data_IF_408915474871
#
_entry.id   IF_408915474871
#
_cell.length_a   1.000
_cell.length_b   1.000
_cell.length_c   1.000
_cell.angle_alpha   90.00
_cell.angle_beta   90.00
_cell.angle_gamma   90.00
#
_symmetry.space_group_name_H-M   'P 1'
#
loop_
_entity.id
_entity.type
_entity.pdbx_description
1 polymer ?
#
# COMPACT_ATOMS: atom_id res chain seq x y z
N UNK A 1 -5.58 4.77 15.30
CA UNK A 1 -4.42 3.60 13.64
C UNK A 1 -4.64 2.16 13.96
N UNK A 2 -4.18 2.14 14.93
CA UNK A 2 -4.47 0.22 15.26
C UNK A 2 -5.37 -0.25 14.89
N UNK A 3 -6.43 0.30 15.62
CA UNK A 3 -8.21 -0.35 14.95
C UNK A 3 -7.96 -0.42 13.41
N UNK A 4 -7.84 0.62 12.90
CA UNK A 4 -8.20 0.78 11.36
C UNK A 4 -7.42 -0.48 10.45
N UNK A 5 -5.75 -0.35 11.26
CA UNK A 5 -4.99 -1.51 10.34
C UNK A 5 -5.49 -2.44 10.69
N UNK A 6 -6.16 -3.07 11.63
CA UNK A 6 -6.52 -4.45 12.38
C UNK A 6 -7.89 -4.59 10.82
N UNK A 7 -8.54 -4.43 10.90
CA UNK A 7 -10.20 -3.88 10.04
C UNK A 7 -9.91 -4.30 8.40
N UNK A 8 -8.54 -3.38 8.24
CA UNK A 8 -8.05 -3.76 6.86
C UNK A 8 -7.39 -5.11 6.50
N UNK A 9 -6.15 -5.29 7.67
CA UNK A 9 -5.89 -6.56 7.69
C UNK A 9 -6.68 -7.61 7.40
N UNK A 10 -7.60 -8.10 8.21
CA UNK A 10 -8.75 -8.53 8.61
C UNK A 10 -9.71 -8.70 6.86
N UNK A 11 -10.04 -7.82 6.47
CA UNK A 11 -10.30 -7.43 5.16
C UNK A 11 -9.73 -8.20 4.15
N UNK A 12 -8.62 -7.97 4.41
CA UNK A 12 -7.84 -8.23 2.92
C UNK A 12 -6.97 -9.99 2.91
N UNK A 13 -7.14 -10.24 4.50
CA UNK A 13 -6.71 -11.44 4.63
C UNK A 13 -7.75 -13.13 3.89
N UNK A 14 -8.13 -12.36 2.77
CA UNK A 14 -9.83 -13.17 2.09
C UNK A 14 -9.06 -13.75 0.56
N UNK A 15 -9.65 -14.86 0.27
CA UNK A 15 -9.21 -15.65 -0.85
C UNK A 15 -9.91 -14.67 -2.09
N UNK A 16 -11.19 -14.25 -1.90
CA UNK A 16 -11.65 -13.59 -3.08
C UNK A 16 -11.89 -12.29 -2.76
N UNK A 17 -11.08 -11.54 -2.39
CA UNK A 17 -11.21 -10.33 -2.44
C UNK A 17 -10.94 -9.74 -3.47
N UNK A 18 -11.75 -8.61 -3.70
CA UNK A 18 -11.52 -7.86 -5.12
C UNK A 18 -11.68 -6.02 -4.87
N UNK A 19 -11.34 -4.86 -5.84
CA UNK A 19 -11.64 -3.92 -4.77
C UNK A 19 -12.73 -3.32 -5.03
N UNK A 20 -13.69 -3.88 -5.89
CA UNK A 20 -15.20 -4.08 -5.49
C UNK A 20 -15.58 -4.55 -3.92
N UNK A 21 -14.94 -5.41 -3.55
CA UNK A 21 -14.88 -5.98 -1.65
C UNK A 21 -14.56 -4.86 -0.73
N UNK A 22 -13.17 -4.00 -1.01
CA UNK A 22 -12.47 -3.01 0.03
C UNK A 22 -13.41 -2.04 -0.63
N UNK A 23 -13.76 -1.50 -1.78
CA UNK A 23 -15.15 -0.17 -1.92
C UNK A 23 -15.96 -0.50 -1.50
N UNK A 24 -16.89 -1.62 -1.44
CA UNK A 24 -18.20 -1.40 -0.38
C UNK A 24 -17.86 -1.17 0.74
N UNK A 25 -16.69 -1.83 1.35
CA UNK A 25 -16.62 -1.72 2.80
C UNK A 25 -15.91 -0.26 2.91
N UNK A 26 -14.87 0.19 2.21
CA UNK A 26 -14.64 1.98 2.37
C UNK A 26 -16.01 2.70 2.07
N UNK A 27 -16.59 2.51 1.48
CA UNK A 27 -18.21 3.46 1.19
C UNK A 27 -19.50 3.19 2.68
N UNK A 28 -19.11 2.14 3.02
CA UNK A 28 -20.05 1.59 4.83
C UNK A 28 -19.23 2.60 5.49
N UNK A 29 -18.16 3.71 5.60
CA UNK A 29 -17.68 4.22 6.30
C UNK A 29 -17.32 5.81 5.70
N UNK A 30 -18.27 5.92 4.79
CA UNK A 30 -17.95 7.43 4.43
C UNK A 30 -17.29 8.14 3.60
N UNK A 31 -16.73 7.09 2.91
CA UNK A 31 -15.85 7.31 1.47
C UNK A 31 -16.65 6.89 0.01
N UNK A 32 -16.96 8.34 -0.27
CA UNK A 32 -18.05 8.42 -1.25
C UNK A 32 -17.71 8.25 -2.87
N UNK A 33 -16.05 8.56 -3.10
CA UNK A 33 -15.53 8.95 -4.34
C UNK A 33 -14.45 8.29 -4.04
N UNK A 34 -15.15 6.51 -4.48
CA UNK A 34 -13.99 5.16 -5.22
C UNK A 34 -14.13 4.88 -6.25
N UNK A 35 -13.24 5.09 -7.11
CA UNK A 35 -12.90 4.05 -8.49
C UNK A 35 -12.21 2.75 -8.34
N UNK A 36 -12.90 1.94 -8.66
CA UNK A 36 -12.24 0.41 -9.29
C UNK A 36 -11.70 0.49 -10.34
N UNK A 37 -10.90 -0.16 -11.10
CA UNK A 37 -10.61 -0.62 -12.30
C UNK A 37 -9.74 -1.84 -12.28
N UNK A 38 -10.40 -2.57 -13.08
CA UNK A 38 -9.51 -4.31 -13.55
C UNK A 38 -8.83 -3.79 -14.54
N UNK A 39 -7.56 -4.18 -14.68
CA UNK A 39 -6.41 -4.26 -15.42
C UNK A 39 -5.74 -5.37 -15.11
N UNK A 40 -5.54 -5.64 -16.83
CA UNK A 40 -5.01 -6.89 -16.90
C UNK A 40 -4.01 -6.81 -17.39
N UNK A 41 -3.22 -7.72 -17.15
CA UNK A 41 -1.30 -8.26 -17.50
C UNK A 41 -1.82 -9.08 -18.92
N UNK A 42 -0.08 -9.68 -18.95
CA UNK A 42 -0.07 -10.50 -19.65
C UNK A 42 -0.98 -12.25 -19.08
N UNK A 43 -0.76 -12.97 -18.24
CA UNK A 43 -1.35 -13.40 -17.57
C UNK A 43 -2.03 -14.08 -16.18
N UNK A 44 -2.65 -12.72 -15.55
CA UNK A 44 -3.03 -12.54 -14.15
C UNK A 44 -3.65 -10.69 -14.33
N UNK A 45 -4.71 -10.68 -13.60
CA UNK A 45 -5.17 -9.39 -13.60
C UNK A 45 -4.91 -8.54 -12.24
N UNK A 46 -5.18 -7.45 -11.41
CA UNK A 46 -5.44 -6.77 -10.62
C UNK A 46 -6.48 -5.70 -10.39
N UNK A 47 -7.13 -5.33 -9.35
CA UNK A 47 -8.02 -3.99 -9.87
C UNK A 47 -7.29 -3.12 -9.07
N UNK A 48 -7.21 -2.07 -9.51
CA UNK A 48 -6.42 -0.82 -9.27
C UNK A 48 -7.93 -0.17 -8.41
N UNK A 49 -7.27 0.38 -6.88
CA UNK A 49 -8.43 1.26 -6.23
C UNK A 49 -7.73 2.31 -6.31
N UNK A 50 -8.44 3.72 -6.68
CA UNK A 50 -8.25 4.54 -6.20
C UNK A 50 -9.60 5.35 -5.34
N UNK A 51 -9.17 6.12 -4.00
CA UNK A 51 -9.75 6.57 -3.01
C UNK A 51 -9.75 8.34 -3.00
N UNK A 52 -10.60 8.97 -2.96
CA UNK A 52 -10.24 10.29 -3.34
C UNK A 52 -11.40 11.26 -1.80
N UNK A 53 -10.23 11.36 -1.02
CA UNK A 53 -10.89 11.77 0.25
C UNK A 53 -11.18 13.44 0.12
N UNK A 54 -12.17 13.98 -0.37
CA UNK A 54 -12.33 14.92 -0.03
C UNK A 54 -12.23 16.54 0.64
N UNK A 55 -11.32 17.49 0.72
CA UNK A 55 -10.76 18.61 1.53
C UNK A 55 -11.84 19.66 1.69
N UNK A 56 -12.28 20.17 3.05
CA UNK A 56 -13.08 21.30 2.53
C UNK A 56 -12.66 22.93 1.67
N UNK A 57 -11.14 22.51 1.18
CA UNK A 57 -10.77 23.51 0.43
C UNK A 57 -9.53 23.48 -0.20
N UNK A 58 -9.86 21.67 -0.63
CA UNK A 58 -9.63 20.75 -1.75
C UNK A 58 -9.34 20.98 -3.34
N UNK A 59 -8.88 20.87 -4.28
CA UNK A 59 -9.02 21.01 -5.25
C UNK A 59 -10.35 20.63 -6.30
N UNK A 60 -10.25 19.10 -5.64
CA UNK A 60 -11.80 18.36 -6.14
C UNK A 60 -12.77 19.24 -6.03
N UNK A 61 -13.26 19.74 -4.90
CA UNK A 61 -14.23 20.95 -4.79
C UNK A 61 -13.89 22.43 -5.59
N UNK A 62 -12.79 22.73 -5.76
CA UNK A 62 -12.41 24.02 -6.43
C UNK A 62 -11.62 24.76 -5.37
N UNK A 63 -11.19 24.01 -4.60
CA UNK A 63 -10.80 24.80 -3.86
C UNK A 63 -9.08 25.20 -3.88
N UNK A 64 -7.96 25.70 -3.26
CA UNK A 64 -6.76 25.45 -3.95
C UNK A 64 -5.65 25.02 -2.64
N UNK A 65 -5.93 24.16 -1.93
CA UNK A 65 -5.28 23.52 -0.72
C UNK A 65 -4.30 22.33 -1.52
N UNK A 66 -3.28 22.28 -0.92
CA UNK A 66 -2.76 21.30 -1.89
C UNK A 66 -2.98 19.94 -1.64
N UNK A 67 -3.07 18.88 -2.34
CA UNK A 67 -3.11 17.86 -2.62
C UNK A 67 -2.11 16.59 -1.83
N UNK A 68 -2.17 15.71 -1.17
CA UNK A 68 -1.22 14.67 -0.45
C UNK A 68 -2.03 13.37 -1.73
N UNK A 69 -0.95 12.22 -2.12
CA UNK A 69 -0.90 11.19 -2.60
C UNK A 69 -0.19 10.23 -1.72
N UNK A 70 -1.47 9.33 -1.22
CA UNK A 70 -0.65 8.28 -0.42
C UNK A 70 -0.63 6.93 -1.64
N UNK A 71 0.34 6.38 -1.75
CA UNK A 71 0.24 5.19 -2.62
C UNK A 71 0.78 4.11 -1.91
N UNK A 72 0.13 2.96 -2.05
CA UNK A 72 0.50 1.42 -1.80
C UNK A 72 1.00 0.67 -2.41
N UNK A 73 1.97 0.85 -2.62
CA UNK A 73 2.99 0.32 -3.45
C UNK A 73 3.43 -1.34 -3.24
N UNK A 74 2.79 -2.32 -4.38
CA UNK A 74 2.88 -3.80 -3.81
C UNK A 74 3.46 -4.69 -5.29
N UNK A 75 3.49 -5.62 -5.18
CA UNK A 75 3.20 -6.88 -6.20
C UNK A 75 2.01 -6.98 -6.38
N UNK A 76 1.60 -7.80 -4.91
CA UNK A 76 0.06 -7.81 -4.86
C UNK A 76 -0.36 -8.42 -2.99
N UNK A 77 -1.05 -8.99 -2.91
CA UNK A 77 -1.97 -8.74 -0.83
C UNK A 77 -1.94 -10.39 -0.90
N UNK A 78 -1.77 -11.26 -2.27
CA UNK A 78 -1.63 -13.04 -1.94
C UNK A 78 -1.36 -13.31 -3.36
N UNK A 79 -0.66 -14.92 -3.06
CA UNK A 79 0.31 -15.87 -4.39
C UNK A 79 -0.54 -17.03 -4.16
N UNK A 80 -1.84 -16.44 -4.45
CA UNK A 80 -2.44 -18.22 -4.76
C UNK A 80 -2.32 -18.80 -5.99
N UNK A 81 -2.10 -19.79 -5.83
CA UNK A 81 -2.10 -21.17 -4.72
C UNK A 81 -0.92 -21.78 -4.52
N UNK A 82 0.37 -20.86 -4.38
CA UNK A 82 1.47 -21.03 -4.42
C UNK A 82 2.05 -20.63 -2.61
N UNK A 83 1.48 -19.29 -2.20
CA UNK A 83 1.49 -18.96 -0.99
C UNK A 83 0.12 -18.89 -0.40
N UNK A 84 -0.83 -19.28 0.20
CA UNK A 84 -1.99 -19.21 1.40
C UNK A 84 -2.04 -18.24 2.35
N UNK A 85 -2.46 -16.84 2.22
CA UNK A 85 -2.77 -16.24 3.66
C UNK A 85 -2.58 -14.67 2.60
N UNK A 86 -2.09 -13.75 3.32
CA UNK A 86 -1.75 -12.71 3.52
C UNK A 86 0.06 -12.46 3.37
N UNK A 87 0.27 -11.71 2.24
CA UNK A 87 1.90 -11.84 2.11
C UNK A 87 2.22 -10.53 2.56
N UNK A 88 3.53 -10.56 2.59
CA UNK A 88 4.11 -9.40 2.91
C UNK A 88 4.35 -7.92 2.06
N UNK A 89 4.45 -8.40 1.26
CA UNK A 89 4.28 -7.32 -0.36
C UNK A 89 3.01 -6.95 -0.47
N UNK A 90 2.14 -6.63 0.80
CA UNK A 90 0.70 -6.66 0.52
C UNK A 90 0.40 -5.80 1.81
N UNK A 91 1.96 -5.45 2.66
CA UNK A 91 1.72 -4.68 4.06
C UNK A 91 1.34 -2.63 3.12
N UNK A 92 1.80 -2.64 2.13
CA UNK A 92 2.15 -1.46 1.21
C UNK A 92 0.43 -0.88 0.95
N UNK A 93 -0.18 -1.74 0.97
CA UNK A 93 -2.02 -1.86 -0.22
C UNK A 93 -2.39 -1.64 1.60
N UNK A 94 -1.88 -2.64 2.63
CA UNK A 94 -3.09 -2.72 3.55
C UNK A 94 -2.61 -1.36 4.77
N UNK A 95 -1.68 -0.32 4.57
CA UNK A 95 -1.36 0.61 5.35
C UNK A 95 -2.05 1.84 4.22
N UNK A 96 -1.95 2.04 3.11
CA UNK A 96 -2.43 2.95 2.51
C UNK A 96 -4.28 2.67 2.72
N UNK A 97 -4.59 1.43 2.48
CA UNK A 97 -6.08 1.99 3.09
C UNK A 97 -6.49 1.77 4.26
N UNK A 98 -6.18 1.78 5.40
CA UNK A 98 -5.39 2.05 6.54
C UNK A 98 -6.54 3.47 6.74
N UNK A 99 -4.88 4.58 6.02
CA UNK A 99 -5.26 5.84 5.98
C UNK A 99 -6.57 6.08 5.36
N UNK A 100 -7.04 5.37 4.40
CA UNK A 100 -8.58 5.87 3.94
C UNK A 100 -9.33 5.53 4.56
N UNK A 101 -9.39 4.33 5.26
CA UNK A 101 -10.53 3.98 6.41
C UNK A 101 -10.40 5.30 7.78
N UNK A 102 -9.31 5.62 8.27
CA UNK A 102 -9.26 6.49 9.20
C UNK A 102 -9.41 7.90 8.64
N UNK A 103 -9.41 8.52 7.54
CA UNK A 103 -9.88 9.45 6.52
C UNK A 103 -11.61 9.39 6.67
N UNK A 104 -11.65 8.47 6.52
CA UNK A 104 -13.17 8.19 6.38
C UNK A 104 -14.24 8.46 7.77
N UNK A 105 -13.53 7.84 8.71
CA UNK A 105 -13.72 7.85 10.35
C UNK A 105 -13.76 8.88 10.64
N UNK A 106 -12.84 10.04 10.25
CA UNK A 106 -12.59 11.18 10.81
C UNK A 106 -13.67 12.14 10.33
N UNK A 107 -14.12 11.98 8.72
CA UNK A 107 -14.81 12.80 8.45
C UNK A 107 -16.37 12.63 8.82
N UNK A 108 -16.91 11.27 9.28
CA UNK A 108 -18.17 11.00 9.55
C UNK A 108 -17.97 12.02 10.96
N UNK A 109 -17.52 11.76 11.70
CA UNK A 109 -16.98 12.94 12.79
C UNK A 109 -16.94 14.35 12.71
N UNK A 110 -16.92 14.42 11.72
CA UNK A 110 -16.85 16.33 11.37
C UNK A 110 -15.45 16.66 11.57
N UNK A 111 -14.09 15.87 11.09
CA UNK A 111 -12.81 16.21 10.94
C UNK A 111 -12.72 15.67 9.59
N UNK A 112 -12.81 17.26 8.67
CA UNK A 112 -12.74 16.97 7.53
C UNK A 112 -10.99 18.03 7.46
N UNK A 113 -10.17 17.09 6.37
CA UNK A 113 -8.82 18.21 6.28
C UNK A 113 -9.35 19.64 5.47
N UNK A 114 -8.14 20.30 5.23
CA UNK A 114 -7.90 21.56 4.60
C UNK A 114 -8.24 21.04 2.93
N UNK A 115 -6.88 20.11 2.68
CA UNK A 115 -6.37 19.54 1.19
C UNK A 115 -7.51 17.85 0.89
N UNK A 116 -7.29 18.01 -0.46
CA UNK A 116 -7.65 16.19 -0.74
C UNK A 116 -6.80 15.52 -0.23
N UNK A 117 -7.12 14.16 0.26
CA UNK A 117 -6.24 12.82 0.37
C UNK A 117 -6.17 11.91 -0.57
N UNK A 118 -5.75 11.69 -1.63
CA UNK A 118 -5.63 10.74 -3.03
C UNK A 118 -5.37 9.14 -2.09
N UNK A 119 -5.99 8.41 -2.01
CA UNK A 119 -5.31 6.51 -1.74
C UNK A 119 -5.14 6.56 -2.91
N UNK A 120 -4.18 5.82 -3.15
CA UNK A 120 -4.44 4.58 -4.40
C UNK A 120 -3.25 3.49 -4.12
N UNK A 121 -4.02 2.14 -4.64
CA UNK A 121 -2.66 0.85 -4.94
C UNK A 121 -3.79 -0.08 -5.73
N UNK A 122 -3.33 -1.55 -5.65
CA UNK A 122 -3.99 -2.26 -6.20
C UNK A 122 -4.17 -3.52 -5.20
N UNK A 123 -5.18 -4.13 -6.00
CA UNK A 123 -5.73 -5.82 -5.62
C UNK A 123 -5.52 -6.60 -5.92
N UNK A 124 -4.67 -7.41 -5.64
CA UNK A 124 -4.15 -8.86 -6.41
C UNK A 124 -4.31 -10.20 -5.41
N UNK A 125 -5.17 -10.99 -5.32
CA UNK A 125 -5.02 -12.00 -4.09
C UNK A 125 -4.15 -13.12 -4.66
N UNK A 126 -3.85 -13.38 -6.35
CA UNK A 126 -3.02 -14.21 -6.87
C UNK A 126 -2.38 -13.60 -7.86
N UNK A 127 -1.10 -12.90 -6.88
CA UNK A 127 0.23 -12.31 -8.05
C UNK A 127 1.16 -13.24 -8.01
N UNK A 128 1.62 -13.20 -9.33
CA UNK A 128 2.72 -14.02 -9.94
C UNK A 128 4.47 -14.06 -8.77
N UNK A 129 4.84 -15.28 -8.71
CA UNK A 129 5.77 -15.33 -8.16
C UNK A 129 7.47 -15.53 -9.19
N UNK A 130 8.54 -14.99 -8.54
CA UNK A 130 9.62 -15.26 -9.15
C UNK A 130 10.56 -16.21 -8.48
N UNK A 131 10.97 -17.52 -8.76
CA UNK A 131 11.68 -18.08 -8.06
C UNK A 131 12.92 -17.88 -7.30
N UNK A 132 13.36 -17.41 -6.06
CA UNK A 132 14.17 -16.68 -5.18
C UNK A 132 14.36 -17.57 -4.40
N UNK A 133 15.66 -17.41 -3.80
CA UNK A 133 16.17 -17.78 -2.51
C UNK A 133 16.57 -16.63 -1.47
N UNK A 134 16.22 -16.80 -0.46
CA UNK A 134 15.70 -17.29 0.41
C UNK A 134 14.08 -17.30 0.50
N UNK A 135 13.35 -16.38 -0.13
CA UNK A 135 12.36 -15.95 -0.47
C UNK A 135 11.65 -15.90 -1.86
N UNK A 136 10.76 -16.12 -2.00
CA UNK A 136 10.40 -16.24 -3.44
C UNK A 136 10.01 -14.21 -3.65
N UNK A 137 10.32 -14.09 -4.71
CA UNK A 137 9.85 -12.38 -5.52
C UNK A 137 8.56 -12.86 -5.38
N UNK A 138 7.91 -11.35 -5.29
CA UNK A 138 6.44 -11.33 -5.78
C UNK A 138 6.78 -10.03 -6.93
N UNK A 139 5.94 -10.74 -7.95
CA UNK A 139 5.65 -9.79 -9.13
C UNK A 139 4.29 -9.51 -9.30
N UNK A 140 4.14 -8.33 -10.02
CA UNK A 140 3.02 -7.85 -10.48
C UNK A 140 2.13 -8.16 -11.76
N UNK A 141 1.23 -8.50 -11.95
CA UNK A 141 0.12 -8.63 -13.03
C UNK A 141 0.92 -7.71 -14.00
N UNK A 142 1.03 -6.12 -13.88
CA UNK A 142 1.26 -5.18 -14.53
C UNK A 142 2.77 -4.82 -14.30
N UNK A 143 2.97 -3.63 -15.43
CA UNK A 143 4.61 -3.34 -15.39
C UNK A 143 4.59 -2.11 -15.11
N UNK A 144 5.42 -1.58 -14.37
CA UNK A 144 5.98 0.03 -13.43
C UNK A 144 5.02 0.67 -14.37
N UNK A 145 5.22 0.73 -15.76
CA UNK A 145 4.33 2.05 -16.18
C UNK A 145 3.00 2.03 -16.40
N UNK A 146 2.07 1.01 -16.37
CA UNK A 146 0.83 0.70 -16.10
C UNK A 146 0.35 1.15 -14.20
N UNK A 147 1.18 0.51 -13.20
CA UNK A 147 1.25 1.43 -12.28
C UNK A 147 1.47 2.59 -12.02
N UNK A 148 2.50 3.03 -12.13
CA UNK A 148 2.50 5.00 -12.15
C UNK A 148 1.18 5.19 -12.57
N UNK A 149 0.51 4.65 -14.07
CA UNK A 149 -0.29 5.71 -14.65
C UNK A 149 -1.25 5.38 -13.84
N UNK A 150 -1.82 4.07 -13.42
CA UNK A 150 -3.12 4.15 -12.40
C UNK A 150 -3.21 4.48 -11.10
N UNK A 151 -1.84 4.94 -10.48
CA UNK A 151 -1.95 5.37 -9.16
C UNK A 151 -1.52 6.79 -8.98
N UNK A 152 -0.68 7.25 -10.03
CA UNK A 152 -0.46 8.67 -9.75
C UNK A 152 -1.33 9.44 -10.59
N UNK A 153 -1.93 10.45 -9.94
CA UNK A 153 -3.05 11.57 -10.62
C UNK A 153 -2.46 12.79 -10.46
N UNK A 154 -2.30 13.66 -11.52
CA UNK A 154 -2.06 14.87 -11.77
C UNK A 154 -1.89 15.58 -10.94
N UNK A 155 -2.83 15.93 -10.59
CA UNK A 155 -3.46 16.79 -9.17
C UNK A 155 -2.77 16.71 -7.44
N UNK A 156 -2.05 15.47 -7.70
CA UNK A 156 -1.29 15.51 -6.19
C UNK A 156 0.08 16.40 -6.43
N UNK A 157 0.38 17.17 -5.16
CA UNK A 157 1.18 17.93 -4.94
C UNK A 157 2.55 17.33 -4.22
N UNK A 158 1.73 16.17 -3.65
CA UNK A 158 3.00 15.47 -2.53
C UNK A 158 2.41 13.90 -2.96
N UNK A 159 3.69 13.03 -2.49
CA UNK A 159 3.30 11.71 -2.73
C UNK A 159 3.88 11.05 -2.12
N UNK A 160 3.53 10.41 -0.80
CA UNK A 160 4.05 8.91 0.09
C UNK A 160 3.70 7.87 -0.55
N UNK A 161 4.67 7.28 -0.63
CA UNK A 161 4.58 5.93 -1.61
C UNK A 161 4.92 5.08 -0.43
N UNK A 162 4.23 3.97 -0.18
CA UNK A 162 4.32 3.08 1.27
C UNK A 162 4.75 1.48 0.31
N UNK A 163 5.68 1.05 0.02
CA UNK A 163 6.61 0.05 -0.19
C UNK A 163 7.28 -1.11 0.58
N UNK A 164 6.52 -2.27 1.05
CA UNK A 164 7.13 -3.38 1.93
C UNK A 164 7.51 -4.29 1.52
N UNK A 165 8.96 -4.16 1.41
CA UNK A 165 9.71 -5.53 0.63
C UNK A 165 10.22 -6.02 1.53
N UNK A 166 9.63 -7.13 2.86
CA UNK A 166 10.42 -8.00 3.76
C UNK A 166 12.06 -8.76 3.42
N UNK A 167 11.70 -8.93 2.07
CA UNK A 167 12.72 -9.87 1.97
C UNK A 167 14.58 -9.63 1.79
N UNK A 168 14.82 -8.02 2.77
CA UNK A 168 15.87 -8.04 3.60
C UNK A 168 16.01 -8.69 4.93
N UNK A 169 16.91 -9.24 4.98
CA UNK A 169 17.12 -10.27 6.02
C UNK A 169 18.78 -9.20 7.01
N UNK A 170 18.95 -8.53 7.47
CA UNK A 170 19.74 -8.82 8.60
C UNK A 170 19.39 -8.37 10.07
N UNK A 171 19.42 -9.93 10.87
CA UNK A 171 18.54 -10.28 12.12
C UNK A 171 19.89 -9.64 13.38
N UNK A 172 19.68 -8.54 13.96
CA UNK A 172 20.64 -9.03 15.08
C UNK A 172 19.48 -9.64 16.12
N UNK A 173 20.45 -9.84 17.23
CA UNK A 173 20.43 -10.88 17.93
C UNK A 173 18.91 -10.85 18.54
N UNK A 174 18.78 -9.51 19.11
CA UNK A 174 17.20 -8.67 20.03
C UNK A 174 15.98 -8.29 19.37
N UNK A 175 16.18 -8.91 18.18
CA UNK A 175 14.75 -8.69 17.48
C UNK A 175 13.92 -7.80 16.36
N UNK A 176 14.91 -6.98 16.10
CA UNK A 176 14.87 -5.35 15.29
C UNK A 176 15.50 -5.55 13.54
N UNK A 177 15.25 -5.79 12.82
CA UNK A 177 15.52 -5.94 11.63
C UNK A 177 15.96 -4.63 11.17
N UNK A 178 17.65 -5.07 10.65
CA UNK A 178 17.79 -3.49 9.78
C UNK A 178 18.16 -4.48 8.60
N UNK A 179 17.71 -3.27 7.27
CA UNK A 179 17.80 -3.40 5.80
C UNK A 179 19.29 -2.53 5.70
N UNK A 180 19.26 -3.24 4.76
CA UNK A 180 20.44 -2.41 3.78
C UNK A 180 20.62 -0.70 3.61
N UNK A 181 21.50 -0.43 3.11
CA UNK A 181 21.38 1.20 2.95
C UNK A 181 21.50 0.77 1.60
N UNK A 182 20.42 1.69 1.05
CA UNK A 182 20.16 2.23 -0.56
C UNK A 182 20.96 2.98 -0.91
N UNK A 183 22.52 2.99 -2.05
CA UNK A 183 22.50 4.45 -2.40
C UNK A 183 22.26 4.07 -4.09
N UNK A 184 22.03 4.82 -5.27
CA UNK A 184 22.29 4.95 -6.44
C UNK A 184 21.91 3.76 -6.69
N UNK A 185 20.91 3.24 -6.97
CA UNK A 185 20.60 1.65 -6.84
C UNK A 185 21.88 0.41 -6.46
N UNK A 186 22.84 0.80 -5.37
CA UNK A 186 23.62 -0.41 -5.00
C UNK A 186 22.90 -0.57 -3.88
N UNK A 187 22.76 -1.59 -3.37
CA UNK A 187 22.34 -2.45 -1.58
C UNK A 187 24.04 -2.31 -1.52
N UNK A 188 24.37 -1.38 -0.29
CA UNK A 188 25.64 -1.02 0.58
C UNK A 188 25.40 -2.24 1.71
N UNK A 189 26.35 -3.22 1.86
CA UNK A 189 26.89 -3.62 3.11
C UNK A 189 26.22 -3.11 4.70
N UNK A 190 25.43 -3.27 5.50
CA UNK A 190 24.82 -2.53 6.62
C UNK A 190 26.13 -2.49 7.72
N UNK A 191 26.58 -1.45 8.02
CA UNK A 191 27.20 -1.03 8.74
C UNK A 191 27.19 -2.18 9.56
N UNK A 192 28.77 -2.59 9.78
CA UNK A 192 29.22 -4.22 10.77
C UNK A 192 28.99 -3.32 12.67
N UNK A 193 29.02 -1.69 12.44
CA UNK A 193 28.79 -1.28 13.92
C UNK A 193 27.55 -1.18 14.50
N UNK A 194 26.33 -1.25 13.36
CA UNK A 194 24.98 -1.34 13.73
C UNK A 194 24.74 -2.40 13.86
N UNK A 195 25.07 -3.95 13.44
CA UNK A 195 25.23 -5.16 14.12
C UNK A 195 26.13 -5.43 15.06
N UNK A 196 27.07 -5.39 15.94
CA UNK A 196 27.76 -5.25 16.94
C UNK A 196 27.30 -4.18 18.09
N UNK A 197 27.02 -3.41 17.74
CA UNK A 197 26.57 -2.26 18.71
C UNK A 197 25.02 -2.96 19.76
N UNK A 198 25.24 -3.45 20.88
CA UNK A 198 24.35 -3.36 22.18
C UNK A 198 23.98 -1.76 22.10
N UNK A 199 22.76 -1.54 21.51
CA UNK A 199 22.02 -0.15 22.30
C UNK A 199 22.57 -0.71 23.48
N UNK A 200 22.78 0.54 24.21
CA UNK A 200 22.95 0.62 25.71
C UNK A 200 22.05 0.86 26.35
N UNK A 201 21.14 0.10 26.91
CA UNK A 201 20.11 -0.09 27.95
C UNK A 201 20.61 -1.14 29.32
#
# INVERSE_FOLDING_TARGET
MLKQVIEIMELLDNSNISGEIVKTFLSGRGLDDIVVEEVWGEKSKTDFIKINVKGRNGKSVGGKAQTLGIIGRLGGIGARPEMIGFVSDGDGAAAALSCALKLGDMKQKGDILDGDVIIATHICPNAPIEPHQPVAFMGSPVDMQVMNKMEVVPYMDAIISIDTTKGNRILNFKGFAITPTIKDGYILKVSDSLLRNRLLL
#
